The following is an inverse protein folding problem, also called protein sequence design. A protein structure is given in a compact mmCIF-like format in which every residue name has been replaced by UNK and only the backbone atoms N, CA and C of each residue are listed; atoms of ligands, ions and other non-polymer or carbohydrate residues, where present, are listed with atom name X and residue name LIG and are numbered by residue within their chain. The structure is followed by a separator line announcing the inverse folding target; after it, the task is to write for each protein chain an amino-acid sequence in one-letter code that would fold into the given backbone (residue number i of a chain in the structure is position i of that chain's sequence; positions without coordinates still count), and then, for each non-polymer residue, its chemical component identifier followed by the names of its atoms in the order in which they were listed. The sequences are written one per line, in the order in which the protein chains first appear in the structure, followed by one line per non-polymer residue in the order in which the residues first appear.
data_IF_660837600134
#
_entry.id   IF_660837600134
#
_cell.length_a   1.000
_cell.length_b   1.000
_cell.length_c   1.000
_cell.angle_alpha   90.00
_cell.angle_beta   90.00
_cell.angle_gamma   90.00
#
_symmetry.space_group_name_H-M   'P 1'
#
loop_
_entity.id
_entity.type
_entity.pdbx_description
1 polymer ?
#
# COMPACT_ATOMS: atom_id res chain seq x y z
N UNK A 1 -29.76 30.16 99.26
CA UNK A 1 -29.72 28.76 98.94
C UNK A 1 -29.88 29.31 97.72
N UNK A 2 -28.84 28.78 96.17
CA UNK A 2 -27.34 28.64 96.08
C UNK A 2 -26.44 29.37 95.25
N UNK A 3 -25.49 29.96 95.65
CA UNK A 3 -24.58 30.99 95.18
C UNK A 3 -23.96 30.29 94.01
N UNK A 4 -23.93 31.12 92.95
CA UNK A 4 -23.67 30.93 91.30
C UNK A 4 -22.05 30.61 91.55
N UNK A 5 -21.33 29.60 91.45
CA UNK A 5 -19.75 29.92 91.34
C UNK A 5 -19.55 30.19 89.69
N UNK A 6 -18.87 31.20 89.63
CA UNK A 6 -18.10 31.36 88.32
C UNK A 6 -16.79 30.33 87.67
N UNK A 7 -16.81 30.17 88.96
CA UNK A 7 -14.99 29.51 88.52
C UNK A 7 -15.08 27.66 88.67
N UNK A 8 -16.28 27.23 88.22
CA UNK A 8 -16.26 25.48 88.08
C UNK A 8 -15.20 24.95 86.69
N UNK A 9 -13.96 24.15 87.17
CA UNK A 9 -13.23 23.54 86.00
C UNK A 9 -14.36 22.87 85.14
N UNK A 10 -15.59 22.38 85.71
CA UNK A 10 -15.90 21.85 84.37
C UNK A 10 -16.55 23.12 83.18
N UNK A 11 -16.74 24.49 83.16
CA UNK A 11 -17.53 25.43 82.76
C UNK A 11 -16.47 25.59 81.83
N UNK A 12 -14.77 25.28 82.33
CA UNK A 12 -13.90 25.59 81.24
C UNK A 12 -13.15 24.54 80.39
N UNK A 13 -13.40 23.42 80.82
CA UNK A 13 -13.30 22.02 80.16
C UNK A 13 -14.42 22.26 79.17
N UNK A 14 -15.53 22.57 79.46
CA UNK A 14 -16.69 22.18 77.94
C UNK A 14 -16.68 23.28 77.28
N UNK A 15 -15.86 24.61 77.45
CA UNK A 15 -15.77 25.79 76.71
C UNK A 15 -14.47 25.34 75.70
N UNK A 16 -13.60 25.02 76.68
CA UNK A 16 -12.38 23.94 75.20
C UNK A 16 -13.08 22.80 74.86
N UNK A 17 -13.96 22.18 74.83
CA UNK A 17 -14.22 21.01 74.39
C UNK A 17 -15.09 21.35 72.59
N UNK A 18 -16.14 22.77 73.62
CA UNK A 18 -17.09 23.25 72.17
C UNK A 18 -16.15 23.44 71.15
N UNK A 19 -15.41 24.81 72.07
CA UNK A 19 -14.28 25.33 70.77
C UNK A 19 -13.39 24.34 70.16
N UNK A 20 -12.83 23.23 70.53
CA UNK A 20 -12.30 22.51 69.70
C UNK A 20 -13.18 21.54 68.88
N UNK A 21 -14.68 21.38 69.24
CA UNK A 21 -15.40 20.96 68.43
C UNK A 21 -15.82 21.81 67.40
N UNK A 22 -16.01 23.16 67.62
CA UNK A 22 -16.38 24.28 66.53
C UNK A 22 -15.43 24.04 65.43
N UNK A 23 -13.82 24.39 66.15
CA UNK A 23 -13.01 24.26 65.08
C UNK A 23 -12.68 22.83 64.12
N UNK A 24 -12.77 21.43 64.91
CA UNK A 24 -12.96 20.61 63.92
C UNK A 24 -13.58 20.39 63.12
N UNK A 25 -15.67 20.93 63.47
CA UNK A 25 -16.72 21.40 62.64
C UNK A 25 -16.28 22.15 61.51
N UNK A 26 -15.46 23.29 62.16
CA UNK A 26 -15.47 24.04 60.67
C UNK A 26 -13.99 23.93 59.68
N UNK A 27 -13.14 23.07 60.33
CA UNK A 27 -12.13 22.16 59.37
C UNK A 27 -12.51 20.95 58.69
N UNK A 28 -13.61 20.16 59.53
CA UNK A 28 -14.15 18.77 58.65
C UNK A 28 -15.28 19.95 57.44
N UNK A 29 -16.21 20.55 57.69
CA UNK A 29 -17.13 21.73 56.74
C UNK A 29 -15.99 21.86 55.75
N UNK A 30 -15.06 22.91 56.17
CA UNK A 30 -13.84 23.40 54.77
C UNK A 30 -13.23 22.39 54.15
N UNK A 31 -12.95 21.10 54.98
CA UNK A 31 -12.69 19.75 53.98
C UNK A 31 -13.53 19.44 53.18
N UNK A 32 -14.72 18.54 53.59
CA UNK A 32 -15.77 18.53 53.01
C UNK A 32 -16.26 19.37 51.98
N UNK A 33 -15.93 20.71 51.91
CA UNK A 33 -16.56 21.28 51.08
C UNK A 33 -15.17 21.76 49.95
N UNK A 34 -14.41 21.71 50.34
CA UNK A 34 -12.97 21.34 49.10
C UNK A 34 -12.85 20.10 48.49
N UNK A 35 -13.10 19.08 49.33
CA UNK A 35 -13.29 17.67 48.82
C UNK A 35 -14.41 17.22 47.69
N UNK A 36 -15.41 17.95 48.26
CA UNK A 36 -16.63 17.86 46.76
C UNK A 36 -16.40 19.12 45.77
N UNK A 37 -15.81 20.17 45.88
CA UNK A 37 -15.71 21.25 44.95
C UNK A 37 -14.66 21.12 43.83
N UNK A 38 -13.12 20.16 44.64
CA UNK A 38 -12.15 19.88 43.80
C UNK A 38 -12.53 18.29 43.17
N UNK A 39 -13.50 17.69 43.70
CA UNK A 39 -13.76 16.56 43.03
C UNK A 39 -14.33 16.70 41.64
N UNK A 40 -15.80 17.62 41.70
CA UNK A 40 -16.40 17.97 40.94
C UNK A 40 -15.27 19.22 39.56
N UNK A 41 -14.68 19.67 39.86
CA UNK A 41 -13.95 20.57 38.40
C UNK A 41 -12.86 19.56 38.38
N UNK A 42 -11.96 18.89 38.64
CA UNK A 42 -11.27 18.12 38.53
C UNK A 42 -12.43 16.56 37.26
N UNK A 43 -12.83 15.79 37.79
CA UNK A 43 -14.01 14.90 37.25
C UNK A 43 -14.63 15.61 35.92
N UNK A 44 -14.94 16.65 35.68
CA UNK A 44 -15.08 17.67 34.35
C UNK A 44 -14.08 17.99 33.21
N UNK A 45 -12.60 18.40 33.79
CA UNK A 45 -11.87 18.38 33.31
C UNK A 45 -11.00 17.25 32.77
N UNK A 46 -10.90 16.56 33.49
CA UNK A 46 -9.62 15.33 33.78
C UNK A 46 -10.63 14.73 31.75
N UNK A 47 -11.57 14.34 31.20
CA UNK A 47 -11.67 13.55 29.99
C UNK A 47 -11.22 14.34 29.22
N UNK A 48 -11.45 15.68 29.14
CA UNK A 48 -10.89 16.97 27.83
C UNK A 48 -9.53 16.63 28.04
N UNK A 49 -8.58 16.71 29.12
CA UNK A 49 -7.19 16.64 28.78
C UNK A 49 -7.18 15.21 28.26
N UNK A 50 -7.59 13.74 28.84
CA UNK A 50 -7.08 12.56 28.08
C UNK A 50 -7.67 12.70 26.50
N UNK A 51 -8.94 13.52 26.00
CA UNK A 51 -9.03 13.73 24.59
C UNK A 51 -7.94 14.62 23.90
N UNK A 52 -7.69 15.81 24.65
CA UNK A 52 -5.99 16.45 24.08
C UNK A 52 -4.95 16.07 23.92
N UNK A 53 -4.22 14.53 24.79
CA UNK A 53 -3.52 13.81 24.66
C UNK A 53 -3.81 12.83 23.63
N UNK A 54 -4.83 12.57 23.47
CA UNK A 54 -5.17 11.09 22.46
C UNK A 54 -4.75 12.07 20.88
N UNK A 55 -5.04 12.95 21.06
CA UNK A 55 -5.08 14.08 19.53
C UNK A 55 -3.30 14.03 19.56
N UNK A 56 -2.50 14.74 20.70
CA UNK A 56 -1.08 14.70 20.48
C UNK A 56 -0.19 13.38 19.96
N UNK A 57 -0.84 12.26 20.90
CA UNK A 57 -0.18 10.75 20.53
C UNK A 57 -1.01 10.43 19.19
N UNK A 58 -2.01 10.79 18.51
CA UNK A 58 -2.05 10.12 17.31
C UNK A 58 -1.14 11.09 16.37
N UNK A 59 -1.12 12.59 16.59
CA UNK A 59 0.28 13.75 15.62
C UNK A 59 1.14 12.36 15.77
N UNK A 60 1.67 12.05 17.02
CA UNK A 60 3.05 11.32 16.92
C UNK A 60 3.03 10.47 15.92
N UNK A 61 2.12 9.82 16.29
CA UNK A 61 2.07 8.28 15.06
C UNK A 61 1.44 8.45 14.12
N UNK A 62 1.11 9.67 13.76
CA UNK A 62 1.02 10.09 12.21
C UNK A 62 2.24 10.48 11.55
N UNK A 63 3.55 11.47 12.72
CA UNK A 63 4.42 11.68 12.02
C UNK A 63 5.59 10.02 11.52
N UNK A 64 5.29 9.72 12.38
CA UNK A 64 5.89 7.98 12.71
C UNK A 64 6.11 7.20 11.32
N UNK A 65 4.32 7.16 10.89
CA UNK A 65 3.92 6.45 9.60
C UNK A 65 4.05 7.11 8.37
N UNK A 66 4.05 8.48 8.38
CA UNK A 66 4.74 9.37 6.96
C UNK A 66 6.32 9.47 7.16
N UNK A 67 6.93 9.01 8.20
CA UNK A 67 8.71 8.78 8.33
C UNK A 67 8.79 7.58 8.06
N UNK A 68 7.91 6.11 8.29
CA UNK A 68 8.23 4.58 7.39
C UNK A 68 7.75 4.52 5.98
N UNK A 69 7.41 5.72 5.28
CA UNK A 69 6.99 5.70 3.73
C UNK A 69 8.20 5.66 3.08
N UNK A 70 8.19 5.30 1.56
CA UNK A 70 8.71 4.78 0.41
C UNK A 70 10.31 6.15 0.15
N UNK A 71 9.44 7.14 0.11
CA UNK A 71 9.66 8.63 0.54
C UNK A 71 9.70 9.40 1.60
N UNK A 72 9.98 9.65 2.30
CA UNK A 72 9.38 10.42 3.51
C UNK A 72 9.97 11.71 3.45
N UNK A 73 10.69 12.15 2.26
CA UNK A 73 10.45 13.55 2.30
C UNK A 73 10.03 14.13 1.62
N UNK A 74 9.00 13.55 0.67
CA UNK A 74 7.79 14.44 0.26
C UNK A 74 7.20 15.06 1.32
N UNK A 75 7.14 14.79 3.06
CA UNK A 75 6.19 14.83 4.01
C UNK A 75 7.17 15.91 4.58
N UNK A 76 8.43 16.17 4.70
CA UNK A 76 8.97 16.66 5.31
C UNK A 76 8.27 18.24 6.40
N UNK A 77 7.70 19.05 5.12
CA UNK A 77 6.93 20.49 5.62
C UNK A 77 5.71 20.15 6.26
N UNK A 78 5.14 19.09 5.87
CA UNK A 78 4.18 18.48 7.10
C UNK A 78 4.05 18.26 8.39
N UNK A 79 5.20 17.37 8.21
CA UNK A 79 6.21 16.85 9.51
C UNK A 79 6.47 17.99 10.18
N UNK A 80 7.51 19.18 9.82
CA UNK A 80 7.89 19.89 10.94
C UNK A 80 6.67 20.93 10.83
N UNK A 81 5.68 21.09 10.84
CA UNK A 81 4.35 21.77 10.75
C UNK A 81 3.52 21.06 11.90
N UNK A 82 3.57 19.88 12.05
CA UNK A 82 2.64 19.06 12.88
C UNK A 82 3.81 19.47 14.21
N UNK A 83 5.24 18.90 13.74
CA UNK A 83 6.49 19.25 15.33
C UNK A 83 5.97 20.29 15.67
N UNK A 84 5.84 21.35 15.48
CA UNK A 84 5.86 22.91 15.35
C UNK A 84 4.44 22.69 16.29
N UNK A 85 3.16 22.12 16.49
CA UNK A 85 1.76 22.00 17.00
C UNK A 85 1.94 21.40 18.30
N UNK A 86 2.72 19.96 18.12
CA UNK A 86 2.87 19.36 19.18
C UNK A 86 3.67 19.93 20.45
N UNK A 87 4.96 21.06 19.92
CA UNK A 87 5.96 21.43 20.64
C UNK A 87 4.56 22.60 21.58
N UNK A 88 3.94 23.27 20.92
CA UNK A 88 3.33 24.45 21.06
C UNK A 88 2.44 23.83 22.07
N UNK A 89 1.56 22.61 22.18
CA UNK A 89 0.35 21.70 23.14
C UNK A 89 1.69 21.27 23.69
N UNK A 90 3.06 20.68 23.85
CA UNK A 90 3.69 20.12 24.88
C UNK A 90 4.05 20.96 26.15
N UNK A 91 4.64 22.19 25.48
CA UNK A 91 4.58 23.22 26.29
C UNK A 91 3.35 23.93 26.87
N UNK A 92 2.51 24.11 26.81
CA UNK A 92 0.99 24.28 27.77
C UNK A 92 1.02 22.96 28.80
N UNK A 93 0.50 21.83 27.95
CA UNK A 93 0.49 20.72 28.95
C UNK A 93 2.16 20.64 30.33
N UNK A 94 2.89 20.68 30.01
CA UNK A 94 3.84 20.82 31.13
C UNK A 94 3.79 22.11 32.21
N UNK A 95 3.07 23.03 31.84
CA UNK A 95 2.59 24.24 33.11
C UNK A 95 2.57 23.42 34.22
N UNK A 96 2.83 23.86 35.31
CA UNK A 96 2.67 23.77 36.80
C UNK A 96 1.26 23.77 36.86
N UNK A 97 0.27 24.76 36.74
CA UNK A 97 -1.17 24.78 37.09
C UNK A 97 -1.75 23.58 36.50
N UNK A 98 -1.42 22.89 35.12
CA UNK A 98 -1.80 21.78 34.85
C UNK A 98 -1.38 20.51 35.41
N UNK A 99 -0.22 20.31 36.08
CA UNK A 99 0.81 19.20 36.72
C UNK A 99 -0.23 19.36 38.52
N UNK A 100 -0.08 20.29 38.77
CA UNK A 100 -1.34 20.86 40.35
C UNK A 100 -2.92 20.11 39.52
N UNK A 101 -3.39 20.07 38.50
CA UNK A 101 -4.70 19.62 38.67
C UNK A 101 -4.66 17.98 38.17
N UNK A 102 -3.18 17.66 37.93
CA UNK A 102 -3.51 15.81 37.22
C UNK A 102 -2.76 15.11 38.50
N UNK A 103 -2.29 15.84 39.94
CA UNK A 103 -1.53 15.11 40.66
C UNK A 103 -2.33 14.82 41.04
N UNK A 104 -1.48 13.11 41.90
CA UNK A 104 -3.04 12.11 42.56
C UNK A 104 -2.60 13.00 44.39
N UNK A 105 -1.67 13.90 44.34
CA UNK A 105 -1.06 14.28 45.87
C UNK A 105 -2.41 15.35 45.91
N UNK A 106 -3.04 14.66 46.94
CA UNK A 106 -3.94 15.66 48.04
C UNK A 106 -3.65 17.27 48.27
N UNK A 107 -2.19 17.30 48.80
CA UNK A 107 -1.60 18.58 48.87
C UNK A 107 -1.43 19.65 47.57
N UNK A 108 -1.03 19.06 46.50
CA UNK A 108 -0.70 19.38 44.99
C UNK A 108 -2.06 20.07 44.49
N UNK A 109 -3.42 18.96 44.66
CA UNK A 109 -4.55 19.19 44.34
C UNK A 109 -4.98 20.51 44.70
N UNK A 110 -4.82 20.55 46.73
CA UNK A 110 -5.47 22.08 47.15
C UNK A 110 -4.59 23.24 46.90
N UNK A 111 -2.99 23.32 46.11
CA UNK A 111 -2.22 24.01 45.83
C UNK A 111 -3.00 24.95 44.42
N UNK A 112 -3.41 23.98 44.04
CA UNK A 112 -3.83 23.74 42.19
C UNK A 112 -5.30 24.15 42.06
N UNK A 113 -6.02 24.90 43.29
CA UNK A 113 -7.31 25.81 43.96
C UNK A 113 -7.16 27.20 43.53
N UNK A 114 -5.81 27.23 44.17
CA UNK A 114 -5.09 28.68 43.96
C UNK A 114 -5.04 28.98 43.09
N UNK A 115 -5.13 28.33 41.67
CA UNK A 115 -4.80 28.76 40.51
C UNK A 115 -5.54 28.56 39.25
N UNK A 116 -6.86 28.36 39.86
CA UNK A 116 -8.34 27.95 39.14
C UNK A 116 -8.73 28.63 38.21
N UNK A 117 -8.26 29.57 37.66
CA UNK A 117 -8.45 30.83 36.83
C UNK A 117 -7.79 30.55 35.84
N UNK A 118 -6.04 30.45 36.52
CA UNK A 118 -5.47 30.23 35.76
C UNK A 118 -5.31 28.95 34.26
N UNK A 119 -5.40 28.03 35.73
CA UNK A 119 -5.86 26.73 35.20
C UNK A 119 -7.01 26.41 33.79
N UNK A 120 -7.96 27.44 34.12
CA UNK A 120 -8.89 27.37 33.16
C UNK A 120 -8.63 27.83 31.58
N UNK A 121 -7.72 29.28 31.53
CA UNK A 121 -7.23 29.98 30.85
C UNK A 121 -6.16 28.99 29.63
N UNK A 122 -5.35 28.37 30.70
CA UNK A 122 -4.12 27.07 30.39
C UNK A 122 -5.23 26.10 29.42
N UNK A 123 -5.81 25.39 30.12
CA UNK A 123 -6.90 24.54 29.78
C UNK A 123 -7.40 25.13 27.84
N UNK A 124 -8.67 26.37 28.41
CA UNK A 124 -8.91 27.10 26.55
C UNK A 124 -7.56 26.88 25.85
N UNK A 125 -6.65 27.36 26.28
CA UNK A 125 -5.22 27.42 25.72
C UNK A 125 -4.69 26.33 24.85
N UNK A 126 -4.87 25.18 25.61
CA UNK A 126 -4.58 23.68 25.43
C UNK A 126 -5.56 22.91 24.30
N UNK A 127 -7.01 23.90 24.53
CA UNK A 127 -7.86 22.78 23.69
C UNK A 127 -7.57 23.86 21.84
N UNK A 128 -7.31 24.74 22.02
CA UNK A 128 -6.79 25.73 21.00
C UNK A 128 -5.66 25.01 20.50
N UNK A 129 -4.69 24.85 20.51
CA UNK A 129 -3.21 24.01 20.72
C UNK A 129 -3.93 22.74 20.10
N UNK A 130 -4.59 21.53 21.31
CA UNK A 130 -4.80 20.51 20.50
C UNK A 130 -5.87 20.53 19.23
N UNK A 131 -6.73 21.58 18.96
CA UNK A 131 -7.10 21.75 17.83
C UNK A 131 -6.45 22.24 16.71
N UNK A 132 -5.42 22.57 16.84
CA UNK A 132 -4.99 23.16 15.85
C UNK A 132 -4.12 22.01 14.95
N UNK A 133 -3.41 21.57 16.03
CA UNK A 133 -2.76 20.12 15.78
C UNK A 133 -3.48 18.71 15.24
N UNK A 134 -4.75 18.50 15.51
CA UNK A 134 -5.48 18.05 15.57
C UNK A 134 -5.78 18.27 13.64
N UNK A 135 -5.77 19.67 12.87
CA UNK A 135 -6.06 19.99 11.76
C UNK A 135 -4.75 19.89 11.28
N UNK A 136 -3.78 20.09 11.44
CA UNK A 136 -2.04 19.70 11.02
C UNK A 136 -2.05 18.64 10.54
N UNK A 137 -2.69 17.42 11.77
CA UNK A 137 -2.36 16.33 11.08
C UNK A 137 -3.02 15.30 10.25
N UNK A 138 -4.75 16.23 10.00
CA UNK A 138 -4.95 15.80 8.82
C UNK A 138 -4.37 16.15 7.90
N UNK A 139 -3.81 17.57 7.05
CA UNK A 139 -3.36 17.86 6.36
C UNK A 139 -2.53 16.99 6.16
N UNK A 140 -1.30 16.64 6.77
CA UNK A 140 -0.44 15.48 7.21
C UNK A 140 -1.02 13.74 6.32
N UNK A 141 -2.00 13.46 7.08
CA UNK A 141 -2.71 12.19 6.77
C UNK A 141 -3.34 12.19 5.13
N UNK A 142 -3.87 13.44 4.91
CA UNK A 142 -4.49 13.61 3.07
C UNK A 142 -3.56 13.58 2.56
N UNK A 143 -2.28 14.39 3.05
CA UNK A 143 -1.25 14.43 1.75
C UNK A 143 -1.15 12.98 1.66
N UNK A 144 -0.36 12.11 2.43
CA UNK A 144 -0.04 10.88 2.14
C UNK A 144 -1.03 9.78 2.05
N UNK A 145 -2.51 10.05 2.27
CA UNK A 145 -3.59 9.22 1.10
C UNK A 145 -3.38 9.61 -0.29
N UNK A 146 -3.13 11.15 -0.61
CA UNK A 146 -3.04 11.74 -1.84
C UNK A 146 -1.72 11.10 -2.84
N UNK A 147 -0.69 11.03 -1.77
CA UNK A 147 0.47 10.69 -2.81
C UNK A 147 0.51 8.87 -2.77
N UNK A 148 -0.63 8.28 -1.67
CA UNK A 148 -0.50 6.66 -1.63
C UNK A 148 -1.70 6.40 -2.74
N UNK A 149 -2.64 7.04 -3.25
CA UNK A 149 -3.93 7.25 -3.99
C UNK A 149 -3.23 7.41 -5.42
N UNK A 150 -2.04 8.65 -5.72
CA UNK A 150 -1.48 8.81 -6.76
C UNK A 150 -0.42 7.64 -7.50
N UNK A 151 0.51 7.60 -6.47
CA UNK A 151 1.13 5.93 -6.84
C UNK A 151 0.26 4.99 -7.53
N UNK A 152 -0.93 4.62 -6.83
CA UNK A 152 -1.70 3.39 -6.83
C UNK A 152 -2.81 3.76 -8.49
N UNK A 153 -2.60 4.75 -8.74
CA UNK A 153 -3.65 5.34 -10.21
C UNK A 153 -2.30 5.12 -11.26
N UNK A 154 -1.07 5.13 -10.96
CA UNK A 154 -0.28 4.97 -12.10
C UNK A 154 0.18 4.01 -12.01
N UNK A 155 0.10 2.93 -11.42
CA UNK A 155 0.46 1.51 -11.04
C UNK A 155 -0.09 0.52 -11.57
N UNK A 156 -1.45 0.87 -10.77
CA UNK A 156 -2.41 -0.48 -10.36
C UNK A 156 -3.09 -1.39 -11.24
N UNK A 157 -3.29 -0.46 -12.89
CA UNK A 157 -3.03 -1.54 -14.34
C UNK A 157 -1.83 -2.33 -14.68
N UNK A 158 -1.07 -2.22 -14.49
CA UNK A 158 0.43 -2.66 -14.29
C UNK A 158 0.63 -3.91 -13.14
N UNK A 159 0.16 -3.74 -12.42
CA UNK A 159 0.13 -4.21 -11.29
C UNK A 159 -0.68 -5.83 -11.37
N UNK A 160 -1.98 -5.83 -11.86
CA UNK A 160 -3.02 -6.25 -12.33
C UNK A 160 -2.39 -7.45 -13.05
N UNK A 161 -1.43 -6.91 -14.13
CA UNK A 161 -1.17 -7.70 -15.20
C UNK A 161 0.20 -8.72 -14.86
N UNK A 162 1.21 -8.14 -14.08
CA UNK A 162 2.25 -9.04 -13.03
C UNK A 162 2.11 -9.50 -12.16
N UNK A 163 0.53 -9.61 -11.23
CA UNK A 163 0.34 -10.54 -10.56
C UNK A 163 0.06 -11.92 -10.70
N UNK A 164 0.41 -12.66 -9.73
CA UNK A 164 -0.50 -14.41 -10.21
C UNK A 164 -2.04 -14.23 -9.15
N UNK A 165 -1.83 -13.51 -7.92
CA UNK A 165 -3.20 -14.00 -7.38
C UNK A 165 -3.67 -12.12 -7.29
N UNK A 166 -4.90 -11.94 -8.23
CA UNK A 166 -5.05 -10.42 -8.23
C UNK A 166 -5.89 -10.26 -6.90
N UNK A 167 -5.94 -10.96 -6.10
CA UNK A 167 -6.58 -10.74 -5.03
C UNK A 167 -6.55 -9.25 -4.44
N UNK A 168 -5.32 -8.73 -3.63
CA UNK A 168 -4.74 -7.67 -3.93
C UNK A 168 -4.92 -6.51 -4.46
N UNK A 169 -5.14 -7.09 -5.13
CA UNK A 169 -4.55 -5.75 -6.20
C UNK A 169 -6.36 -5.14 -6.51
N UNK A 170 -7.31 -6.19 -6.47
CA UNK A 170 -8.46 -6.02 -6.27
C UNK A 170 -9.39 -5.36 -4.68
N UNK A 171 -8.62 -5.54 -3.79
CA UNK A 171 -8.65 -4.74 -2.71
C UNK A 171 -8.43 -3.42 -2.59
N UNK A 172 -7.34 -3.23 -3.23
CA UNK A 172 -6.74 -1.82 -3.51
C UNK A 172 -7.95 -1.27 -4.07
N UNK A 173 -8.26 -1.48 -5.37
CA UNK A 173 -8.95 -1.32 -6.38
C UNK A 173 -10.47 -0.95 -5.74
N UNK A 174 -10.64 -1.99 -4.72
CA UNK A 174 -12.54 -1.48 -4.18
C UNK A 174 -12.44 -0.56 -2.90
N UNK A 175 -11.01 -0.38 -2.28
CA UNK A 175 -10.86 0.22 -1.31
C UNK A 175 -10.65 2.16 -2.17
N UNK A 176 -9.45 2.19 -2.71
CA UNK A 176 -9.66 3.42 -4.08
C UNK A 176 -10.45 3.46 -4.66
N UNK A 177 -11.39 2.95 -5.11
CA UNK A 177 -12.62 3.41 -5.82
C UNK A 177 -13.83 3.39 -5.09
N UNK A 178 -13.84 3.45 -3.37
CA UNK A 178 -14.70 4.30 -2.61
C UNK A 178 -14.24 5.25 -1.83
N UNK A 179 -15.59 6.15 -1.74
CA UNK A 179 -15.26 7.57 -0.99
C UNK A 179 -15.19 6.98 -0.02
N UNK A 180 -14.04 7.18 1.10
CA UNK A 180 -13.57 6.69 2.78
C UNK A 180 -14.10 7.90 3.60
N UNK A 181 -14.88 7.81 4.62
CA UNK A 181 -14.83 8.85 5.52
C UNK A 181 -14.48 8.40 6.66
N UNK A 182 -13.97 8.99 8.00
CA UNK A 182 -12.85 8.42 9.02
C UNK A 182 -13.72 9.01 10.00
N UNK A 183 -14.26 8.48 11.32
CA UNK A 183 -14.92 8.60 12.35
C UNK A 183 -14.27 9.85 13.20
N UNK A 184 -12.55 9.46 12.84
CA UNK A 184 -11.90 10.67 13.65
C UNK A 184 -10.25 10.20 13.39
N UNK A 185 -9.20 11.07 13.38
CA UNK A 185 -8.12 11.20 12.77
C UNK A 185 -7.00 9.55 13.42
N UNK A 186 -7.45 8.88 14.20
CA UNK A 186 -7.15 8.10 14.85
C UNK A 186 -7.24 6.94 14.25
N UNK A 187 -8.97 6.87 13.79
CA UNK A 187 -9.67 6.05 12.33
C UNK A 187 -8.62 5.76 11.15
N UNK A 188 -8.61 6.83 10.69
CA UNK A 188 -7.95 7.88 9.56
C UNK A 188 -6.31 7.00 9.13
N UNK A 189 -5.24 7.36 10.07
CA UNK A 189 -4.34 6.94 10.49
C UNK A 189 -4.46 5.20 10.39
N UNK A 190 -5.06 4.62 11.34
CA UNK A 190 -5.38 2.87 11.17
C UNK A 190 -5.43 2.69 9.41
N UNK A 191 -6.28 3.59 8.53
CA UNK A 191 -7.05 3.18 7.07
C UNK A 191 -5.82 3.44 6.96
N UNK A 192 -4.84 4.56 6.46
CA UNK A 192 -4.10 4.62 6.15
C UNK A 192 -2.70 3.44 6.35
N UNK A 193 -2.37 3.00 7.04
CA UNK A 193 -1.23 2.14 7.76
C UNK A 193 -1.85 0.78 7.22
N UNK A 194 -3.30 0.11 7.23
CA UNK A 194 -3.63 -0.78 6.58
C UNK A 194 -3.51 -0.65 5.03
N UNK A 195 -3.68 0.71 4.61
CA UNK A 195 -3.79 0.22 2.90
C UNK A 195 -2.40 0.47 1.99
N UNK A 196 -1.38 1.47 3.50
CA UNK A 196 0.34 1.03 3.03
C UNK A 196 0.41 -0.15 2.86
N UNK A 197 0.33 -1.13 4.43
CA UNK A 197 0.59 -2.17 4.11
C UNK A 197 -0.12 -3.08 2.68
N UNK A 198 -1.17 -3.15 2.34
CA UNK A 198 -1.56 -3.82 1.41
C UNK A 198 -1.12 -3.33 -0.05
N UNK A 199 -0.77 -2.62 0.23
CA UNK A 199 0.33 -1.73 -1.15
C UNK A 199 1.54 -2.16 -1.03
N UNK A 200 2.53 -2.47 0.03
CA UNK A 200 3.81 -3.20 0.09
C UNK A 200 3.68 -4.61 -0.50
N UNK A 201 2.71 -5.30 0.05
CA UNK A 201 2.23 -6.76 -0.37
C UNK A 201 2.15 -6.85 -1.58
N UNK A 202 1.16 -6.10 -2.47
CA UNK A 202 1.22 -6.00 -4.11
C UNK A 202 2.46 -5.67 -4.45
N UNK A 203 2.90 -5.00 -4.06
CA UNK A 203 4.87 -4.52 -4.71
C UNK A 203 5.29 -5.63 -4.24
N UNK A 204 5.53 -6.42 -3.45
CA UNK A 204 5.92 -7.63 -3.53
C UNK A 204 6.13 -9.04 -3.84
N UNK A 205 4.29 -9.01 -3.91
CA UNK A 205 4.05 -9.73 -5.00
C UNK A 205 4.44 -9.53 -6.21
N UNK A 206 4.74 -8.44 -6.99
CA UNK A 206 4.97 -8.05 -8.20
C UNK A 206 6.66 -8.26 -8.27
N UNK A 207 7.37 -8.17 -7.22
CA UNK A 207 8.80 -8.45 -7.26
C UNK A 207 8.76 -10.31 -7.24
N UNK A 208 8.33 -10.87 -6.56
CA UNK A 208 8.43 -12.41 -6.97
C UNK A 208 7.72 -12.78 -7.94
N UNK A 209 7.01 -12.23 -8.74
CA UNK A 209 6.86 -12.96 -10.09
C UNK A 209 7.61 -12.35 -11.05
N UNK A 210 8.06 -11.18 -11.20
CA UNK A 210 8.90 -11.06 -12.34
C UNK A 210 10.17 -12.10 -11.59
N UNK A 211 10.75 -12.08 -10.66
CA UNK A 211 11.67 -13.24 -10.05
C UNK A 211 11.90 -14.59 -10.24
N UNK A 212 10.51 -15.04 -10.27
CA UNK A 212 10.10 -16.66 -10.54
C UNK A 212 9.90 -16.36 -12.19
N UNK A 213 9.68 -15.75 -12.78
CA UNK A 213 9.49 -15.27 -14.30
C UNK A 213 11.35 -15.99 -15.02
N UNK A 214 11.60 -15.18 -14.41
CA UNK A 214 13.32 -15.87 -15.32
C UNK A 214 13.66 -17.91 -14.90
N UNK A 215 13.29 -17.89 -14.03
CA UNK A 215 13.44 -19.12 -13.47
C UNK A 215 12.54 -20.38 -14.79
N UNK A 216 11.43 -19.80 -14.91
CA UNK A 216 10.37 -20.33 -15.65
C UNK A 216 10.68 -20.56 -17.02
N UNK A 217 11.20 -19.38 -17.42
CA UNK A 217 11.86 -18.85 -18.65
C UNK A 217 13.28 -20.07 -18.94
N UNK A 218 14.24 -20.08 -17.96
CA UNK A 218 15.34 -20.78 -18.30
C UNK A 218 14.52 -22.64 -18.17
N UNK A 219 13.69 -22.84 -17.58
CA UNK A 219 13.13 -24.00 -17.80
C UNK A 219 12.63 -24.50 -19.16
N UNK A 220 11.88 -23.74 -20.07
CA UNK A 220 10.89 -23.23 -20.96
C UNK A 220 12.32 -23.49 -22.27
N UNK A 221 13.33 -22.87 -22.07
CA UNK A 221 14.99 -22.83 -22.93
C UNK A 221 15.34 -24.19 -22.87
N UNK A 222 15.31 -24.67 -21.87
CA UNK A 222 15.94 -26.12 -21.61
C UNK A 222 15.18 -26.88 -22.23
N UNK A 223 14.26 -27.18 -22.72
CA UNK A 223 13.22 -28.02 -23.45
C UNK A 223 13.94 -28.32 -25.02
N UNK A 224 14.99 -29.57 -25.10
CA UNK A 224 15.23 -29.79 -26.54
C UNK A 224 14.37 -29.51 -27.77
N UNK A 225 14.64 -29.01 -29.01
CA UNK A 225 13.86 -28.72 -29.77
C UNK A 225 14.78 -29.75 -31.27
N UNK A 226 13.82 -30.38 -31.84
CA UNK A 226 14.47 -31.49 -32.77
C UNK A 226 14.46 -30.15 -33.97
N UNK A 227 15.49 -30.44 -35.08
CA UNK A 227 15.97 -29.37 -36.06
C UNK A 227 14.97 -29.37 -37.29
N UNK A 228 14.52 -31.17 -37.44
CA UNK A 228 13.77 -31.06 -39.04
C UNK A 228 12.49 -31.27 -38.57
N UNK A 229 11.68 -30.64 -39.64
CA UNK A 229 10.45 -30.43 -40.10
C UNK A 229 9.70 -32.12 -39.68
N UNK A 230 10.50 -33.31 -39.95
CA UNK A 230 9.70 -34.72 -40.14
C UNK A 230 9.99 -35.58 -38.79
N UNK A 231 11.19 -34.58 -37.44
CA UNK A 231 11.44 -35.61 -36.86
C UNK A 231 10.35 -35.86 -35.48
N UNK A 232 9.16 -35.12 -35.63
CA UNK A 232 7.58 -35.57 -34.66
C UNK A 232 6.58 -35.32 -36.28
N UNK A 233 5.86 -36.06 -35.75
CA UNK A 233 4.59 -36.23 -35.99
C UNK A 233 3.61 -34.47 -35.54
N UNK A 234 2.53 -34.61 -36.33
CA UNK A 234 1.69 -32.81 -36.16
C UNK A 234 1.40 -33.19 -34.19
N UNK A 235 0.96 -34.23 -33.63
CA UNK A 235 0.97 -34.47 -33.06
C UNK A 235 1.98 -34.08 -31.87
N UNK A 236 3.36 -34.76 -32.02
CA UNK A 236 4.31 -34.83 -31.44
C UNK A 236 4.89 -32.89 -31.13
N UNK A 237 4.85 -32.81 -32.06
CA UNK A 237 5.24 -30.94 -32.52
C UNK A 237 4.19 -29.83 -31.54
N UNK A 238 2.72 -30.38 -31.41
CA UNK A 238 1.81 -29.53 -30.28
C UNK A 238 2.23 -30.53 -29.29
N UNK A 239 2.42 -31.13 -28.85
CA UNK A 239 2.78 -31.61 -27.76
C UNK A 239 4.26 -31.40 -27.03
N UNK A 240 5.11 -30.93 -27.88
CA UNK A 240 5.89 -30.40 -27.60
C UNK A 240 6.22 -28.94 -27.23
N UNK A 241 5.50 -28.49 -28.06
CA UNK A 241 4.97 -26.48 -27.63
C UNK A 241 3.81 -26.87 -26.54
N UNK A 242 3.44 -27.40 -26.17
CA UNK A 242 2.59 -27.76 -24.78
C UNK A 242 3.37 -27.99 -23.78
N UNK A 243 4.46 -28.70 -23.86
CA UNK A 243 5.52 -28.67 -22.94
C UNK A 243 6.16 -27.60 -22.26
N UNK A 244 6.91 -26.77 -23.51
CA UNK A 244 7.19 -25.68 -23.66
C UNK A 244 6.13 -24.74 -22.61
N UNK A 245 5.61 -23.95 -23.19
CA UNK A 245 4.29 -23.42 -22.05
C UNK A 245 4.07 -23.67 -20.74
N UNK A 246 4.01 -25.06 -20.96
CA UNK A 246 3.36 -25.43 -19.58
C UNK A 246 4.46 -25.32 -18.42
N UNK A 247 5.51 -25.13 -18.33
CA UNK A 247 6.74 -24.62 -17.72
C UNK A 247 6.58 -23.24 -16.91
N UNK A 248 5.84 -22.62 -17.29
CA UNK A 248 5.11 -21.22 -16.94
C UNK A 248 4.12 -21.18 -17.21
N UNK A 249 2.59 -22.39 -16.12
CA UNK A 249 1.58 -22.79 -16.06
C UNK A 249 0.56 -21.76 -17.68
N UNK A 250 1.37 -21.92 -18.80
CA UNK A 250 0.81 -21.10 -19.75
C UNK A 250 -0.61 -22.45 -20.72
N UNK A 251 -1.12 -22.24 -21.12
CA UNK A 251 -1.86 -23.39 -22.41
C UNK A 251 -1.69 -22.45 -23.75
N UNK A 252 -2.15 -23.66 -24.33
CA UNK A 252 -2.24 -23.21 -25.93
C UNK A 252 -3.58 -23.70 -26.33
N UNK A 253 -4.30 -22.70 -26.88
CA UNK A 253 -5.62 -22.71 -27.37
C UNK A 253 -5.17 -22.94 -29.04
N UNK A 254 -6.32 -23.92 -30.04
CA UNK A 254 -6.19 -23.45 -31.28
C UNK A 254 -7.33 -22.79 -31.80
N UNK A 255 -7.43 -22.15 -31.83
CA UNK A 255 -8.45 -21.05 -32.79
C UNK A 255 -8.45 -20.87 -34.66
N UNK A 256 -9.62 -20.45 -34.75
CA UNK A 256 -10.43 -19.89 -36.05
C UNK A 256 -10.31 -18.74 -36.54
N UNK A 257 -10.35 -17.77 -35.62
CA UNK A 257 -10.47 -16.58 -35.47
C UNK A 257 -9.10 -16.00 -35.09
N UNK A 258 -9.02 -14.59 -35.06
CA UNK A 258 -7.65 -13.63 -34.39
C UNK A 258 -8.26 -13.25 -33.66
N UNK A 259 -8.44 -13.03 -31.82
CA UNK A 259 -9.56 -12.55 -31.45
C UNK A 259 -8.98 -12.56 -29.90
N UNK A 260 -8.80 -11.00 -29.33
CA UNK A 260 -8.47 -10.73 -28.03
C UNK A 260 -9.54 -10.26 -27.25
N UNK A 261 -10.11 -10.33 -26.45
CA UNK A 261 -11.41 -9.98 -25.18
C UNK A 261 -12.28 -9.68 -26.03
N UNK A 262 -12.94 -10.14 -26.98
CA UNK A 262 -14.15 -10.24 -28.13
C UNK A 262 -14.33 -9.23 -28.83
N UNK A 263 -13.11 -8.62 -29.04
CA UNK A 263 -12.83 -7.86 -30.68
C UNK A 263 -11.83 -8.85 -31.58
N UNK A 264 -13.53 -9.46 -32.31
CA UNK A 264 -12.69 -9.81 -33.40
C UNK A 264 -11.89 -9.20 -34.66
N UNK A 265 -10.45 -9.68 -34.25
CA UNK A 265 -9.94 -8.61 -35.22
C UNK A 265 -9.90 -9.04 -36.94
N UNK A 266 -10.45 -8.07 -37.83
CA UNK A 266 -9.87 -8.75 -39.03
C UNK A 266 -8.10 -9.26 -38.89
N UNK A 267 -7.84 -10.87 -39.56
CA UNK A 267 -6.66 -10.56 -39.96
C UNK A 267 -6.35 -10.09 -41.40
N UNK A 268 -6.31 -8.87 -41.54
CA UNK A 268 -6.25 -8.26 -43.07
C UNK A 268 -5.21 -8.80 -43.92
N UNK A 269 -4.44 -9.88 -43.37
CA UNK A 269 -3.20 -10.04 -44.74
C UNK A 269 -2.95 -11.87 -44.42
N UNK A 270 -3.11 -12.70 -43.34
CA UNK A 270 -3.42 -13.57 -43.07
C UNK A 270 -1.83 -14.35 -42.85
N UNK A 271 -1.31 -13.00 -41.89
CA UNK A 271 0.31 -12.96 -41.46
C UNK A 271 0.54 -13.82 -39.92
N UNK A 272 -0.72 -13.68 -38.93
CA UNK A 272 -0.65 -13.55 -37.76
C UNK A 272 -1.53 -15.32 -37.70
N UNK A 273 -0.14 -16.21 -37.12
CA UNK A 273 0.07 -17.81 -37.43
C UNK A 273 -0.40 -17.89 -35.43
N UNK A 274 0.15 -17.12 -34.80
CA UNK A 274 -0.19 -17.41 -33.55
C UNK A 274 -0.47 -15.74 -32.89
N UNK A 275 -0.83 -16.15 -32.16
CA UNK A 275 -0.84 -14.68 -30.71
C UNK A 275 -1.20 -15.08 -29.54
N UNK A 276 -0.19 -13.55 -28.80
CA UNK A 276 -0.99 -13.60 -27.44
C UNK A 276 -1.87 -12.63 -26.96
N UNK A 277 -2.74 -11.86 -25.75
CA UNK A 277 -3.58 -11.38 -25.90
C UNK A 277 -3.17 -10.52 -24.43
N UNK A 278 -2.78 -9.58 -24.28
CA UNK A 278 -2.82 -9.10 -23.20
C UNK A 278 -3.95 -8.55 -22.21
N UNK A 279 -4.62 -9.91 -20.76
CA UNK A 279 -5.43 -9.55 -20.71
C UNK A 279 -5.40 -9.57 -19.14
N UNK A 280 -5.75 -8.96 -18.28
CA UNK A 280 -6.16 -8.89 -16.31
C UNK A 280 -6.55 -10.07 -16.38
N UNK A 281 -7.89 -10.62 -17.57
CA UNK A 281 -8.37 -12.32 -16.54
C UNK A 281 -7.45 -13.56 -17.46
N UNK A 282 -6.50 -13.56 -16.01
CA UNK A 282 -6.10 -15.04 -15.92
C UNK A 282 -6.04 -16.11 -17.10
N UNK A 283 -6.91 -16.24 -17.15
CA UNK A 283 -8.17 -17.32 -17.90
C UNK A 283 -7.61 -17.19 -19.48
N UNK A 284 -7.30 -15.91 -19.85
CA UNK A 284 -7.19 -15.83 -21.43
C UNK A 284 -5.53 -15.18 -21.18
N UNK A 285 -4.63 -14.60 -20.34
CA UNK A 285 -3.71 -13.85 -20.17
C UNK A 285 -2.62 -15.44 -20.00
N UNK A 286 -2.70 -16.29 -19.47
CA UNK A 286 -2.22 -17.52 -19.54
C UNK A 286 -2.47 -18.48 -20.80
N UNK A 287 -2.49 -17.76 -22.01
CA UNK A 287 -3.03 -18.58 -22.69
C UNK A 287 -2.13 -17.89 -23.67
N UNK A 288 -1.66 -18.79 -24.90
CA UNK A 288 -1.29 -18.71 -26.46
C UNK A 288 -1.87 -19.61 -27.42
N UNK A 289 -2.59 -18.49 -28.36
CA UNK A 289 -3.41 -18.83 -29.31
C UNK A 289 -2.84 -19.01 -30.55
N UNK A 290 -3.05 -20.28 -31.40
CA UNK A 290 -2.56 -20.91 -32.57
C UNK A 290 -3.64 -20.77 -33.49
N UNK A 291 -3.54 -19.75 -34.66
CA UNK A 291 -4.57 -20.24 -35.55
C UNK A 291 -4.27 -20.61 -36.39
N UNK A 292 -4.84 -22.04 -36.47
CA UNK A 292 -5.26 -22.79 -37.37
C UNK A 292 -5.63 -22.55 -39.14
N UNK A 293 -6.64 -21.78 -38.93
CA UNK A 293 -6.85 -21.47 -40.58
C UNK A 293 -5.92 -20.08 -41.05
N UNK A 294 -4.60 -20.25 -40.71
CA UNK A 294 -3.72 -19.40 -41.38
C UNK A 294 -3.03 -20.56 -42.50
N UNK A 295 -2.73 -19.39 -43.67
CA UNK A 295 -2.36 -20.78 -44.87
C UNK A 295 -1.59 -21.66 -44.86
N UNK A 296 -0.70 -21.01 -43.86
CA UNK A 296 1.00 -22.22 -43.78
C UNK A 296 -0.12 -22.84 -42.34
N UNK A 297 -0.49 -22.92 -42.16
CA UNK A 297 -1.14 -24.30 -40.84
C UNK A 297 -0.10 -25.29 -41.04
N UNK A 298 -0.76 -26.14 -42.17
CA UNK A 298 -0.19 -27.82 -42.76
C UNK A 298 0.96 -27.98 -42.49
N UNK A 299 1.82 -27.00 -42.74
CA UNK A 299 3.35 -27.03 -43.10
C UNK A 299 3.62 -26.86 -41.50
N UNK A 300 3.47 -25.32 -40.94
CA UNK A 300 3.63 -25.23 -39.54
C UNK A 300 3.48 -26.16 -38.12
N UNK A 301 2.66 -26.83 -38.45
CA UNK A 301 1.96 -27.67 -37.47
C UNK A 301 3.37 -29.32 -37.84
N UNK A 302 3.90 -29.35 -38.77
CA UNK A 302 4.73 -30.60 -38.94
C UNK A 302 6.58 -29.75 -39.07
N UNK A 303 6.69 -29.10 -38.27
CA UNK A 303 7.73 -28.45 -38.07
C UNK A 303 8.10 -27.87 -36.50
N UNK A 304 9.44 -27.68 -36.46
CA UNK A 304 10.02 -26.89 -35.15
C UNK A 304 9.88 -25.55 -35.01
N UNK A 305 9.40 -25.02 -36.27
CA UNK A 305 8.45 -23.35 -36.24
C UNK A 305 7.29 -23.57 -35.32
N UNK A 306 6.60 -24.25 -35.11
CA UNK A 306 5.21 -24.56 -34.61
C UNK A 306 5.88 -23.89 -32.87
N UNK A 307 7.23 -24.58 -32.79
CA UNK A 307 7.60 -24.17 -31.01
C UNK A 307 8.23 -23.26 -30.83
N UNK A 308 9.15 -22.41 -32.34
CA UNK A 308 9.58 -20.63 -31.62
C UNK A 308 8.37 -19.65 -31.57
N UNK A 309 7.81 -20.45 -32.93
CA UNK A 309 6.23 -19.20 -32.80
C UNK A 309 5.33 -19.32 -31.39
N UNK A 310 5.17 -20.21 -30.85
CA UNK A 310 5.09 -20.08 -29.34
C UNK A 310 5.66 -20.13 -27.97
N UNK A 311 6.96 -20.56 -28.90
CA UNK A 311 8.01 -19.44 -27.61
C UNK A 311 8.33 -17.83 -27.64
N UNK A 312 7.90 -17.31 -28.92
CA UNK A 312 7.34 -15.83 -29.38
C UNK A 312 6.23 -15.12 -28.81
N UNK A 313 5.14 -16.03 -29.05
CA UNK A 313 4.38 -15.67 -28.18
C UNK A 313 4.59 -15.24 -26.51
N UNK A 314 5.19 -16.65 -26.16
CA UNK A 314 5.39 -16.55 -24.59
C UNK A 314 6.04 -15.27 -24.63
N UNK A 315 7.06 -15.02 -25.53
CA UNK A 315 8.17 -13.42 -24.86
C UNK A 315 7.41 -12.44 -24.84
N UNK A 316 5.79 -12.53 -25.17
CA UNK A 316 4.91 -11.46 -25.07
C UNK A 316 4.68 -11.34 -23.92
N UNK A 317 4.07 -12.32 -23.31
CA UNK A 317 3.78 -12.83 -21.66
C UNK A 317 4.57 -12.62 -20.96
N UNK A 318 6.07 -12.66 -21.16
CA UNK A 318 7.06 -12.86 -20.20
C UNK A 318 7.44 -11.13 -20.24
N UNK A 319 7.73 -10.11 -21.36
CA UNK A 319 7.40 -8.92 -21.54
C UNK A 319 6.42 -8.28 -20.56
N UNK A 320 5.17 -8.75 -20.76
CA UNK A 320 4.05 -8.19 -20.01
C UNK A 320 4.53 -8.22 -18.57
N UNK A 321 4.68 -10.02 -17.66
CA UNK A 321 5.26 -9.69 -16.35
C UNK A 321 6.09 -8.57 -15.97
N UNK A 322 6.86 -8.30 -16.85
CA UNK A 322 7.95 -7.90 -16.45
C UNK A 322 7.86 -6.30 -16.36
N UNK A 323 7.21 -5.88 -17.42
CA UNK A 323 6.97 -4.34 -17.43
C UNK A 323 5.67 -3.88 -17.16
N UNK A 324 4.24 -4.87 -17.19
CA UNK A 324 3.45 -4.61 -17.15
C UNK A 324 2.33 -4.10 -18.47
N UNK A 325 3.34 -4.58 -19.42
CA UNK A 325 2.88 -4.05 -20.98
C UNK A 325 3.54 -5.31 -21.99
N UNK A 326 2.91 -5.52 -23.01
CA UNK A 326 3.72 -6.50 -24.04
C UNK A 326 4.32 -5.41 -24.94
N UNK A 327 3.75 -4.17 -25.06
CA UNK A 327 5.16 -3.10 -25.39
C UNK A 327 5.56 -1.82 -24.65
N UNK A 328 6.46 -2.47 -24.58
CA UNK A 328 7.24 -0.97 -23.23
C UNK A 328 7.58 -0.12 -24.33
N UNK A 329 7.75 1.15 -23.42
CA UNK A 329 8.17 2.51 -24.03
C UNK A 329 9.40 2.35 -24.87
N UNK A 330 10.52 1.64 -24.22
CA UNK A 330 12.36 1.52 -24.01
C UNK A 330 11.80 0.35 -25.76
N UNK A 331 10.95 -0.12 -26.04
CA UNK A 331 10.61 -1.10 -27.21
C UNK A 331 10.49 -0.16 -28.17
N UNK A 332 10.00 1.19 -28.44
CA UNK A 332 9.61 2.35 -29.54
C UNK A 332 8.77 1.29 -30.48
N UNK A 333 9.03 1.44 -31.70
CA UNK A 333 8.11 1.05 -32.91
C UNK A 333 8.73 -0.71 -33.18
N UNK A 334 9.44 -1.05 -32.35
CA UNK A 334 9.88 -2.43 -32.62
C UNK A 334 9.82 -3.85 -32.26
N UNK A 335 8.38 -3.26 -31.17
CA UNK A 335 7.75 -4.65 -30.92
C UNK A 335 8.18 -5.79 -30.64
N UNK A 336 7.88 -5.88 -32.31
CA UNK A 336 7.97 -7.96 -32.45
C UNK A 336 9.64 -7.98 -32.77
N UNK A 337 10.09 -7.30 -32.96
CA UNK A 337 11.39 -7.45 -33.37
C UNK A 337 12.06 -7.77 -31.99
N UNK A 338 11.87 -6.88 -31.38
CA UNK A 338 12.44 -7.15 -29.35
C UNK A 338 11.60 -8.49 -29.01
N UNK A 339 10.59 -8.75 -28.89
CA UNK A 339 9.97 -9.91 -29.01
C UNK A 339 10.70 -11.12 -29.24
N UNK A 340 10.74 -11.08 -30.49
CA UNK A 340 11.77 -12.27 -31.57
C UNK A 340 13.51 -12.13 -30.86
N UNK A 341 13.37 -11.41 -30.30
CA UNK A 341 14.76 -11.35 -29.83
C UNK A 341 14.96 -11.95 -28.40
N UNK A 342 13.95 -11.60 -27.35
CA UNK A 342 13.59 -12.52 -26.34
C UNK A 342 13.32 -13.56 -26.13
N UNK A 343 12.36 -13.97 -27.20
CA UNK A 343 12.82 -15.62 -27.38
C UNK A 343 13.65 -16.30 -27.77
N UNK A 344 14.77 -15.98 -28.82
CA UNK A 344 15.87 -16.50 -29.32
C UNK A 344 16.65 -16.41 -27.63
N UNK A 345 16.90 -15.40 -27.10
CA UNK A 345 18.17 -15.06 -26.17
C UNK A 345 17.68 -15.72 -24.56
N UNK A 346 16.31 -15.88 -24.62
CA UNK A 346 15.38 -16.57 -22.99
C UNK A 346 15.25 -17.77 -23.05
N UNK A 347 14.09 -18.09 -24.41
CA UNK A 347 13.60 -18.93 -24.49
C UNK A 347 14.34 -20.25 -25.33
N UNK A 348 15.15 -20.09 -25.39
CA UNK A 348 16.43 -20.70 -27.12
C UNK A 348 15.51 -20.80 -27.86
N UNK A 349 14.99 -20.28 -28.71
CA UNK A 349 14.29 -19.97 -30.09
C UNK A 349 15.15 -20.30 -31.05
N UNK A 350 15.06 -20.51 -32.03
CA UNK A 350 16.30 -20.42 -33.33
C UNK A 350 16.57 -19.50 -34.08
N UNK A 351 17.09 -18.56 -34.22
CA UNK A 351 16.99 -17.23 -34.84
C UNK A 351 17.21 -17.74 -36.02
N UNK A 352 17.47 -18.66 -36.48
CA UNK A 352 17.94 -18.45 -38.13
C UNK A 352 16.44 -19.09 -38.79
N UNK A 353 16.11 -20.15 -38.17
CA UNK A 353 14.95 -20.14 -38.08
C UNK A 353 13.93 -19.00 -38.18
N UNK A 354 13.70 -18.76 -37.40
CA UNK A 354 12.98 -17.82 -37.02
C UNK A 354 13.18 -16.33 -38.37
N UNK A 355 14.14 -16.28 -38.58
CA UNK A 355 14.63 -15.13 -39.99
C UNK A 355 14.29 -15.48 -41.33
N UNK A 356 14.41 -16.71 -41.43
CA UNK A 356 14.10 -17.84 -42.51
C UNK A 356 12.64 -17.72 -42.54
N UNK A 357 11.51 -17.37 -41.49
CA UNK A 357 10.42 -17.85 -41.23
C UNK A 357 9.18 -16.52 -41.98
N UNK A 358 10.45 -15.55 -41.43
CA UNK A 358 9.48 -13.93 -41.36
C UNK A 358 10.41 -13.33 -41.98
N UNK A 359 11.15 -13.68 -43.16
CA UNK A 359 12.06 -13.35 -44.21
C UNK A 359 11.42 -12.18 -44.87
N UNK A 360 11.49 -10.67 -44.78
CA UNK A 360 10.70 -9.47 -45.74
C UNK A 360 9.43 -9.00 -44.94
N UNK A 361 9.70 -9.22 -43.88
CA UNK A 361 8.37 -9.03 -42.56
C UNK A 361 9.39 -7.37 -41.63
N UNK A 362 9.81 -6.98 -42.07
CA UNK A 362 10.56 -5.83 -41.04
C UNK A 362 10.59 -5.50 -39.29
N UNK A 363 9.27 -5.65 -39.42
CA UNK A 363 8.67 -5.30 -37.85
C UNK A 363 9.41 -6.73 -37.28
N UNK A 364 9.34 -7.79 -37.98
CA UNK A 364 10.02 -9.04 -36.91
C UNK A 364 11.36 -9.14 -36.96
N UNK A 365 11.97 -7.93 -37.99
CA UNK A 365 13.98 -8.49 -38.07
C UNK A 365 14.81 -8.19 -36.64
N UNK A 366 15.35 -9.38 -36.01
CA UNK A 366 15.76 -8.30 -34.83
C UNK A 366 17.69 -8.44 -35.76
N UNK A 367 18.15 -7.41 -34.64
CA UNK A 367 19.28 -7.28 -34.88
C UNK A 367 19.99 -6.72 -33.48
N UNK A 368 20.95 -6.45 -32.76
CA UNK A 368 22.23 -5.98 -32.28
C UNK A 368 22.02 -5.07 -31.23
N UNK A 369 20.51 -4.19 -31.69
CA UNK A 369 19.66 -2.93 -30.57
C UNK A 369 18.35 -4.06 -30.44
N UNK A 370 17.75 -4.43 -30.92
CA UNK A 370 16.69 -5.62 -30.60
C UNK A 370 16.93 -6.45 -29.51
N UNK A 371 18.28 -7.21 -29.65
CA UNK A 371 18.72 -7.91 -28.45
C UNK A 371 19.11 -6.94 -27.31
N UNK A 372 20.03 -5.84 -27.15
CA UNK A 372 20.24 -4.90 -25.86
C UNK A 372 18.74 -4.76 -25.41
N UNK A 373 17.79 -4.52 -26.13
CA UNK A 373 16.53 -4.09 -25.86
C UNK A 373 15.81 -5.37 -24.51
N UNK A 374 15.98 -6.60 -25.37
CA UNK A 374 15.51 -7.39 -24.70
C UNK A 374 15.71 -7.82 -23.34
N UNK A 375 17.23 -7.46 -23.18
CA UNK A 375 18.04 -7.31 -22.57
C UNK A 375 18.05 -6.95 -21.40
N UNK A 376 17.63 -5.59 -21.51
CA UNK A 376 17.34 -4.44 -20.90
C UNK A 376 15.75 -5.01 -20.11
N UNK A 377 14.86 -5.37 -20.70
CA UNK A 377 13.51 -5.69 -20.11
C UNK A 377 13.37 -6.60 -19.36
N UNK A 378 14.20 -8.01 -19.83
CA UNK A 378 14.34 -8.77 -18.99
C UNK A 378 15.07 -8.83 -17.52
N UNK A 379 16.17 -8.03 -17.64
CA UNK A 379 16.47 -7.38 -16.07
C UNK A 379 15.42 -6.14 -15.73
N UNK A 380 14.40 -5.87 -16.02
CA UNK A 380 13.17 -5.55 -15.38
C UNK A 380 13.51 -3.40 -16.03
N UNK A 381 13.93 -3.16 -16.79
CA UNK A 381 14.00 -1.63 -17.86
C UNK A 381 13.05 -1.71 -18.17
N UNK A 382 12.10 -1.25 -18.55
CA UNK A 382 10.94 -1.21 -19.54
C UNK A 382 11.13 0.10 -19.95
N UNK A 383 11.72 1.10 -19.79
CA UNK A 383 11.75 2.77 -20.40
C UNK A 383 11.72 3.68 -19.74
#
# INVERSE_FOLDING_TARGET
MLYHNPNSRGRRNVLRIVGVLVVLAVIASVANFLRTTTSDAVSNVKPQIETMQDIRQTAQDSITFAQSLDDPDQFAAHIETVQQYMDDYDRLADTKQIKYLLSDNPQERIIGLLYRDQQRTIIDSMRVAAHNLDAQTKELLSAVDAAMADDFSQHAAQWLLQVDDPTQVNELIDRYGKQREYSSMREMLTGLESLHKLRSDVKQQVSSAVSNLHSEEASAAAIAVPERNGDLDPAGWYTLATNVVSTMGVQIEQTMEFNCGGQSGENPNGFVAAYYCQMPDRTQRDVVHILTTHPGWTQTARSPWLVDMVKHELSHRSIMVSCGTTQPTIAADRTEAVTNSYSVLFFGADRNRIADQQQGVAEYAMDAHSDQLATAIHDGNCG
#
